data_IF_213482360141
#
_entry.id   IF_213482360141
#
_cell.length_a   1.000
_cell.length_b   1.000
_cell.length_c   1.000
_cell.angle_alpha   90.00
_cell.angle_beta   90.00
_cell.angle_gamma   90.00
#
_symmetry.space_group_name_H-M   'P 1'
#
loop_
_entity.id
_entity.type
_entity.pdbx_description
1 polymer ?
#
# COMPACT_ATOMS: atom_id res chain seq x y z
N UNK A 1 27.45 -18.91 8.84
CA UNK A 1 27.51 -18.22 8.79
C UNK A 1 26.65 -17.87 8.06
N UNK A 2 26.28 -17.64 8.21
CA UNK A 2 25.46 -17.54 8.01
C UNK A 2 24.89 -16.47 7.63
N UNK A 3 25.06 -16.36 7.05
CA UNK A 3 25.00 -15.69 6.04
C UNK A 3 23.69 -15.12 6.58
N UNK A 4 23.07 -15.32 6.32
CA UNK A 4 21.69 -14.87 6.23
C UNK A 4 21.86 -13.38 5.40
N UNK A 5 21.49 -13.49 5.25
CA UNK A 5 21.43 -12.85 4.05
C UNK A 5 20.02 -12.32 3.58
N UNK A 6 19.51 -12.73 3.83
CA UNK A 6 18.22 -12.63 3.41
C UNK A 6 17.98 -11.37 4.18
N UNK A 7 17.90 -9.94 3.66
CA UNK A 7 17.56 -8.66 3.81
C UNK A 7 15.99 -9.21 4.01
N UNK A 8 16.13 -8.69 5.00
CA UNK A 8 13.90 -7.97 5.00
C UNK A 8 13.98 -6.37 4.69
N UNK A 9 12.82 -6.00 3.86
CA UNK A 9 12.61 -5.02 3.65
C UNK A 9 11.41 -4.58 4.15
N UNK A 10 11.12 -3.77 5.05
CA UNK A 10 9.96 -3.33 5.73
C UNK A 10 9.48 -2.08 4.62
N UNK A 11 8.05 -2.15 4.02
CA UNK A 11 7.42 -1.61 3.61
C UNK A 11 5.80 -1.12 3.92
N UNK A 12 5.32 0.03 4.30
CA UNK A 12 4.00 0.48 4.52
C UNK A 12 3.44 0.79 3.69
N UNK A 13 2.27 1.10 3.62
CA UNK A 13 1.59 1.04 1.98
C UNK A 13 -0.14 1.61 2.76
N UNK A 14 -0.86 2.70 2.38
CA UNK A 14 -2.05 3.25 3.22
C UNK A 14 -3.34 3.01 2.24
N UNK A 15 -4.04 2.83 3.31
CA UNK A 15 -5.62 2.75 2.65
C UNK A 15 -6.69 3.81 2.61
N UNK A 16 -6.56 4.44 1.66
CA UNK A 16 -7.48 5.74 1.60
C UNK A 16 -8.65 5.80 1.16
N UNK A 17 -9.59 5.98 2.44
CA UNK A 17 -10.84 5.72 2.30
C UNK A 17 -11.72 6.88 1.97
N UNK A 18 -12.79 6.47 1.09
CA UNK A 18 -13.64 7.49 1.00
C UNK A 18 -15.12 7.25 0.20
N UNK A 19 -15.73 7.55 1.01
CA UNK A 19 -17.20 7.06 0.30
C UNK A 19 -17.94 5.92 0.28
N UNK A 20 -16.99 5.18 0.76
CA UNK A 20 -16.99 3.31 0.98
C UNK A 20 -16.11 2.67 -0.27
N UNK A 21 -15.31 3.83 -0.97
CA UNK A 21 -14.05 3.79 -1.99
C UNK A 21 -12.95 3.37 -1.22
N UNK A 22 -11.61 2.90 -1.83
CA UNK A 22 -10.31 3.05 -1.86
C UNK A 22 -9.55 3.31 -2.57
N UNK A 23 -8.76 4.04 -2.66
CA UNK A 23 -7.76 4.73 -3.61
C UNK A 23 -6.54 3.46 -4.22
N UNK A 24 -6.94 3.06 -4.91
CA UNK A 24 -5.94 2.37 -5.96
C UNK A 24 -5.12 2.78 -6.98
N UNK A 25 -3.81 2.62 -7.15
CA UNK A 25 -2.56 3.02 -7.64
C UNK A 25 -2.14 2.69 -8.51
N UNK A 26 -2.04 2.63 -9.80
CA UNK A 26 -1.09 1.37 -10.57
C UNK A 26 0.00 1.85 -11.33
N UNK A 27 1.15 1.33 -11.00
CA UNK A 27 2.84 1.53 -11.42
C UNK A 27 2.67 1.49 -12.88
N UNK A 28 3.31 2.49 -13.02
CA UNK A 28 3.88 2.62 -14.02
C UNK A 28 5.06 1.75 -15.05
N UNK A 29 4.04 2.14 -16.73
CA UNK A 29 4.19 0.97 -17.16
C UNK A 29 6.09 0.48 -17.94
N UNK A 30 7.21 1.24 -17.65
CA UNK A 30 8.44 1.01 -17.06
C UNK A 30 9.02 1.18 -16.04
N UNK A 31 8.23 0.07 -14.88
CA UNK A 31 9.02 0.43 -13.58
C UNK A 31 8.80 -1.49 -13.17
N UNK A 32 9.53 -1.91 -12.17
CA UNK A 32 9.36 -2.94 -11.73
C UNK A 32 7.87 -3.29 -11.65
N UNK A 33 7.44 -4.41 -11.86
CA UNK A 33 5.98 -4.87 -12.06
C UNK A 33 5.16 -4.20 -12.90
N UNK A 34 5.26 -4.01 -13.87
CA UNK A 34 4.34 -2.50 -14.50
C UNK A 34 2.90 -3.25 -14.61
N UNK A 35 2.39 -2.18 -14.72
CA UNK A 35 1.02 -1.80 -14.34
C UNK A 35 0.04 -2.55 -13.55
N UNK A 36 0.91 -3.52 -12.79
CA UNK A 36 0.59 -4.00 -11.22
C UNK A 36 -0.44 -2.82 -10.71
N UNK A 37 -1.29 -3.31 -9.59
CA UNK A 37 -2.04 -2.11 -8.60
C UNK A 37 -1.32 -2.02 -7.44
N UNK A 38 -1.25 -1.41 -6.93
CA UNK A 38 -1.23 -1.32 -5.56
C UNK A 38 -1.84 -0.35 -4.60
N UNK A 39 -1.73 -0.42 -3.29
CA UNK A 39 -2.08 0.79 -2.47
C UNK A 39 -0.57 1.82 -2.33
N UNK A 40 -1.18 3.26 -2.17
CA UNK A 40 0.31 3.68 -1.96
C UNK A 40 1.16 3.45 -1.00
N UNK A 41 2.50 4.11 -0.66
CA UNK A 41 3.49 3.47 0.27
C UNK A 41 5.03 3.38 -0.34
N UNK A 42 5.58 2.88 0.56
CA UNK A 42 6.82 2.74 -0.22
C UNK A 42 7.83 1.85 1.41
N UNK A 43 9.04 2.06 1.18
CA UNK A 43 10.00 1.25 1.98
C UNK A 43 10.45 2.27 3.08
N UNK A 44 10.43 1.58 4.41
CA UNK A 44 10.59 1.93 5.66
C UNK A 44 12.14 2.60 6.00
N UNK A 45 12.52 3.74 5.49
CA UNK A 45 14.14 4.24 5.75
C UNK A 45 14.60 4.07 7.11
N UNK A 46 16.26 3.36 6.81
CA UNK A 46 16.57 3.12 9.05
C UNK A 46 16.60 3.98 10.10
N UNK A 47 16.09 5.29 9.35
CA UNK A 47 16.10 6.23 10.65
C UNK A 47 14.61 6.51 10.74
N UNK A 48 13.64 5.85 10.38
CA UNK A 48 12.40 6.75 10.27
C UNK A 48 11.79 4.70 10.89
N UNK A 49 10.19 5.49 11.61
CA UNK A 49 9.28 5.07 12.06
C UNK A 49 8.18 4.66 11.20
N UNK A 50 7.27 3.39 10.73
CA UNK A 50 6.31 3.32 10.24
C UNK A 50 5.28 4.60 9.75
N UNK A 51 5.34 5.01 10.98
CA UNK A 51 4.33 6.46 10.57
C UNK A 51 5.22 7.35 10.00
N UNK A 52 6.18 7.73 10.26
CA UNK A 52 7.18 8.80 9.77
C UNK A 52 7.27 8.46 8.15
N UNK A 53 7.38 7.22 7.88
CA UNK A 53 7.62 6.39 6.41
C UNK A 53 6.45 6.82 5.72
N UNK A 54 5.10 6.29 6.45
CA UNK A 54 3.96 6.71 5.65
C UNK A 54 3.92 7.88 4.96
N UNK A 55 3.46 8.86 6.15
CA UNK A 55 3.65 10.53 5.82
C UNK A 55 4.40 10.59 4.70
N UNK A 56 5.88 10.06 4.82
CA UNK A 56 6.87 10.80 3.57
C UNK A 56 6.20 10.20 2.25
N UNK A 57 6.08 9.02 2.13
CA UNK A 57 5.84 8.42 0.99
C UNK A 57 4.33 9.09 0.16
N UNK A 58 3.22 9.00 1.29
CA UNK A 58 1.85 9.88 0.88
C UNK A 58 1.83 11.05 0.41
N UNK A 59 3.32 11.81 0.98
CA UNK A 59 3.25 13.45 0.70
C UNK A 59 3.60 13.56 -1.07
N UNK A 60 4.80 12.41 -0.82
CA UNK A 60 6.04 12.05 -2.34
C UNK A 60 5.11 11.86 -3.39
N UNK A 61 3.62 10.81 -3.29
CA UNK A 61 3.39 10.13 -4.21
C UNK A 61 1.65 10.60 -4.99
N UNK A 62 1.40 10.88 -3.73
CA UNK A 62 0.23 11.93 -3.90
C UNK A 62 -0.25 13.31 -3.21
N UNK A 63 0.91 13.92 -3.04
CA UNK A 63 0.89 15.31 -2.09
C UNK A 63 0.05 15.42 -1.17
N UNK A 64 -0.78 14.25 -0.32
CA UNK A 64 -1.10 14.75 0.49
C UNK A 64 -0.53 14.48 2.14
N UNK A 65 -1.36 15.23 3.15
CA UNK A 65 -0.64 15.36 4.77
C UNK A 65 -1.50 14.20 5.51
N UNK A 66 -0.96 13.10 5.51
CA UNK A 66 -1.44 12.08 6.57
C UNK A 66 -1.01 12.51 8.03
N UNK A 67 -2.56 12.85 8.77
CA UNK A 67 -2.47 13.21 10.40
C UNK A 67 -2.54 12.25 11.24
N UNK A 68 -3.51 11.26 10.46
CA UNK A 68 -4.10 9.75 11.70
C UNK A 68 -3.73 8.78 10.82
N UNK A 69 -3.51 7.58 11.28
CA UNK A 69 -3.47 5.96 10.61
C UNK A 69 -3.36 5.35 11.56
N UNK A 70 -3.81 4.33 11.44
CA UNK A 70 -3.86 3.38 12.12
C UNK A 70 -3.78 1.94 11.21
N UNK A 71 -2.58 0.74 11.86
CA UNK A 71 -2.32 -0.54 11.33
C UNK A 71 -3.36 -1.26 11.44
N UNK A 72 -3.38 -2.24 10.29
CA UNK A 72 -5.22 -2.66 10.07
C UNK A 72 -4.48 -4.37 9.82
N UNK A 73 -3.56 -4.86 8.88
CA UNK A 73 -3.06 -5.55 8.97
C UNK A 73 -1.47 -5.73 8.60
N UNK A 74 -0.93 -6.30 8.05
CA UNK A 74 0.87 -7.03 8.34
C UNK A 74 0.94 -8.37 7.48
N UNK A 75 1.63 -8.61 6.68
CA UNK A 75 2.33 -9.48 6.29
C UNK A 75 3.41 -9.77 5.29
N UNK A 76 4.02 -11.19 5.19
CA UNK A 76 5.71 -11.19 4.67
C UNK A 76 5.25 -11.70 3.05
N UNK A 77 6.46 -11.28 2.05
CA UNK A 77 5.91 -11.81 1.11
C UNK A 77 7.52 -11.74 0.53
N UNK A 78 7.99 -13.04 -0.37
CA UNK A 78 8.72 -13.17 -1.11
C UNK A 78 8.91 -13.04 -2.51
N UNK A 79 9.21 -11.85 -3.29
CA UNK A 79 9.66 -11.66 -4.55
C UNK A 79 10.32 -12.59 -5.14
N UNK A 80 10.04 -13.52 -6.43
CA UNK A 80 10.92 -14.36 -7.05
C UNK A 80 12.55 -14.02 -6.32
N UNK A 81 12.84 -14.71 -5.84
CA UNK A 81 14.35 -15.11 -5.18
C UNK A 81 15.35 -13.59 -4.73
N UNK A 82 13.92 -12.47 -4.61
CA UNK A 82 14.29 -11.35 -4.12
C UNK A 82 14.41 -11.49 -2.18
N UNK A 83 14.26 -10.31 -1.66
CA UNK A 83 14.36 -10.73 -0.07
C UNK A 83 12.79 -10.88 0.56
N UNK A 84 12.79 -10.71 1.48
CA UNK A 84 11.39 -11.28 2.10
C UNK A 84 10.73 -9.45 2.53
N UNK A 85 9.47 -9.70 1.68
CA UNK A 85 9.39 -8.13 2.43
C UNK A 85 7.87 -8.40 3.20
N UNK A 86 8.22 -7.28 4.69
CA UNK A 86 7.05 -7.32 5.41
C UNK A 86 6.89 -6.34 5.03
N UNK A 87 5.39 -6.43 4.36
CA UNK A 87 4.26 -5.53 4.50
C UNK A 87 3.08 -4.61 5.47
N UNK A 88 3.53 -3.37 5.51
CA UNK A 88 2.24 -3.23 7.21
C UNK A 88 1.33 -2.24 6.29
N UNK A 89 0.12 -2.48 6.71
CA UNK A 89 -0.82 -1.98 5.65
C UNK A 89 -1.32 -1.01 7.16
N UNK A 90 -1.79 0.11 6.44
CA UNK A 90 -2.09 1.23 7.23
C UNK A 90 -3.49 1.96 7.12
N UNK A 91 -4.81 1.62 7.65
CA UNK A 91 -5.91 3.06 7.24
C UNK A 91 -5.50 4.24 7.56
N UNK A 92 -5.86 5.32 6.67
CA UNK A 92 -5.87 6.06 6.89
C UNK A 92 -6.92 6.75 7.30
N UNK A 93 -7.06 7.73 8.87
CA UNK A 93 -8.02 7.70 9.47
C UNK A 93 -7.97 9.44 9.48
N UNK A 94 -7.01 9.77 8.83
CA UNK A 94 -7.99 11.59 8.91
C UNK A 94 -6.13 12.45 7.93
N UNK A 95 -6.66 12.77 6.91
CA UNK A 95 -5.46 13.24 6.32
C UNK A 95 -6.11 14.62 5.94
N UNK A 96 -5.21 15.72 4.86
CA UNK A 96 -5.49 17.01 4.12
C UNK A 96 -4.79 16.67 3.59
N UNK A 97 -5.25 17.88 1.86
CA UNK A 97 -5.61 17.53 0.69
C UNK A 97 -5.94 16.75 0.42
N UNK A 98 -5.95 17.06 -1.53
CA UNK A 98 -7.09 16.36 -2.21
C UNK A 98 -5.72 15.03 -3.01
N UNK A 99 -6.29 14.24 -3.25
CA UNK A 99 -5.21 12.93 -3.42
C UNK A 99 -4.74 13.21 -4.81
N UNK A 100 -3.56 13.89 -5.12
CA UNK A 100 -2.92 14.19 -6.37
C UNK A 100 -2.04 12.85 -6.95
N UNK A 101 -1.66 12.25 -8.19
CA UNK A 101 -0.66 11.59 -8.91
C UNK A 101 0.18 12.26 -9.50
N UNK A 102 1.05 11.74 -8.80
CA UNK A 102 2.65 12.47 -9.04
C UNK A 102 3.49 11.70 -9.65
N UNK A 103 3.43 10.08 -8.74
CA UNK A 103 4.12 8.98 -9.72
C UNK A 103 3.88 8.13 -10.41
N UNK A 104 2.28 7.91 -10.41
CA UNK A 104 1.62 6.73 -10.91
C UNK A 104 1.18 6.77 -12.08
N UNK A 105 0.75 5.86 -12.84
CA UNK A 105 0.83 5.56 -14.35
C UNK A 105 -1.01 5.86 -13.97
N UNK A 106 -1.61 5.56 -13.27
CA UNK A 106 -3.00 6.57 -12.93
C UNK A 106 -3.66 5.68 -11.63
N UNK A 107 -4.61 6.89 -10.86
CA UNK A 107 -4.97 6.30 -9.69
C UNK A 107 -6.55 6.20 -9.89
N UNK A 108 -6.96 5.64 -8.74
CA UNK A 108 -8.48 5.62 -9.35
C UNK A 108 -8.79 5.50 -8.03
N UNK A 109 -10.48 5.87 -7.27
CA UNK A 109 -11.63 5.26 -6.44
C UNK A 109 -11.99 4.48 -6.30
N UNK A 110 -11.77 2.97 -6.09
CA UNK A 110 -12.55 1.88 -7.09
C UNK A 110 -13.38 1.16 -5.15
N UNK A 111 -14.48 0.76 -5.87
CA UNK A 111 -15.67 0.05 -5.13
C UNK A 111 -14.82 -1.38 -4.78
N UNK A 112 -15.06 -1.85 -3.35
CA UNK A 112 -14.39 -3.44 -3.50
C UNK A 112 -14.62 -4.69 -4.38
N UNK A 113 -16.00 -4.85 -4.32
CA UNK A 113 -15.94 -5.24 -5.86
C UNK A 113 -15.17 -5.28 -7.09
N UNK A 114 -14.90 -4.01 -7.41
CA UNK A 114 -14.03 -3.25 -8.90
C UNK A 114 -12.60 -4.24 -8.23
N UNK A 115 -12.35 -3.38 -6.34
CA UNK A 115 -10.81 -3.31 -6.58
C UNK A 115 -10.36 -5.06 -6.64
N UNK A 116 -11.09 -6.52 -5.94
CA UNK A 116 -10.62 -7.25 -6.46
C UNK A 116 -9.98 -8.18 -7.23
N UNK A 117 -11.06 -7.07 -8.14
CA UNK A 117 -10.78 -8.02 -9.43
C UNK A 117 -9.12 -6.72 -10.39
N UNK A 118 -8.82 -6.10 -9.45
CA UNK A 118 -7.64 -5.82 -10.18
C UNK A 118 -6.40 -6.62 -10.42
N UNK A 119 -5.59 -6.26 -11.17
CA UNK A 119 -4.21 -6.95 -10.87
C UNK A 119 -3.32 -6.26 -10.48
N UNK A 120 -3.30 -6.40 -8.80
CA UNK A 120 -2.90 -6.18 -7.50
C UNK A 120 -1.16 -6.96 -7.39
N UNK A 121 -0.06 -6.24 -7.04
CA UNK A 121 1.07 -7.10 -6.62
C UNK A 121 0.91 -8.00 -5.62
N UNK A 122 1.27 -8.91 -5.98
CA UNK A 122 1.59 -10.60 -5.25
C UNK A 122 1.47 -10.07 -3.67
N UNK A 123 2.16 -9.16 -3.14
CA UNK A 123 2.43 -9.23 -1.99
C UNK A 123 1.01 -8.37 -1.22
N UNK A 124 0.10 -7.80 -2.03
CA UNK A 124 -0.94 -7.19 -1.41
C UNK A 124 -1.93 -8.64 -1.59
N UNK A 125 -2.34 -9.15 -2.08
CA UNK A 125 -3.42 -10.24 -2.19
C UNK A 125 -3.67 -11.00 -1.04
N UNK A 126 -2.98 -11.17 -0.43
CA UNK A 126 -3.54 -11.57 1.43
C UNK A 126 -4.44 -10.51 2.00
N UNK A 127 -4.54 -9.56 1.70
CA UNK A 127 -4.98 -8.16 2.32
C UNK A 127 -6.30 -8.43 1.22
N UNK A 128 -6.29 -8.12 -0.33
CA UNK A 128 -7.36 -8.45 -0.89
C UNK A 128 -8.17 -9.63 -0.50
N UNK A 129 -7.73 -10.47 -0.16
CA UNK A 129 -8.56 -12.16 -0.02
C UNK A 129 -9.09 -11.78 1.38
N UNK A 130 -8.55 -10.89 2.49
CA UNK A 130 -9.49 -10.78 3.44
C UNK A 130 -10.60 -9.52 3.55
N UNK A 131 -10.00 -8.60 2.59
CA UNK A 131 -11.26 -7.92 1.73
C UNK A 131 -12.46 -8.50 1.83
N UNK A 132 -12.21 -9.33 0.60
CA UNK A 132 -13.03 -9.89 0.02
C UNK A 132 -13.98 -10.88 0.43
N UNK A 133 -13.46 -11.41 1.90
CA UNK A 133 -14.37 -12.54 2.66
C UNK A 133 -15.01 -11.87 3.21
N UNK A 134 -14.61 -10.19 3.78
CA UNK A 134 -15.47 -9.60 5.05
C UNK A 134 -16.11 -8.97 5.01
N UNK A 135 -15.90 -8.65 3.10
CA UNK A 135 -16.87 -7.93 2.44
C UNK A 135 -16.36 -5.70 2.57
N UNK A 136 -14.99 -6.42 3.40
CA UNK A 136 -14.26 -4.87 4.03
C UNK A 136 -14.68 -3.69 4.92
N UNK A 137 -16.20 -3.98 5.36
CA UNK A 137 -16.57 -3.07 6.50
C UNK A 137 -15.51 -2.67 7.02
N UNK A 138 -14.62 -3.35 7.93
CA UNK A 138 -13.31 -3.35 8.60
C UNK A 138 -12.50 -1.97 8.22
N UNK A 139 -12.29 -2.31 6.88
CA UNK A 139 -11.45 -1.30 6.61
C UNK A 139 -11.49 -0.21 5.91
N UNK A 140 -12.86 -0.36 5.23
CA UNK A 140 -13.35 1.06 4.73
C UNK A 140 -14.59 1.77 4.61
N UNK A 141 -14.46 1.85 5.84
CA UNK A 141 -16.05 2.78 6.44
C UNK A 141 -14.64 4.33 6.68
#
# INVERSE_FOLDING_TARGET
>A
MATNTSKQIDVVAGLICRDGRVLACQRRDGSVFPLKWEFPGGKVERTESDSEALCRELKEELEIDVLESLQVYQNEHIYADGPMVHLRFFKILKYRGEPKNLVFQQIAWVELPQLVGLDFLEGDKPLMDKLAKSGGAEFLR
#
